data_IF_177378149819
#
_entry.id   IF_177378149819
#
_cell.length_a   1.000
_cell.length_b   1.000
_cell.length_c   1.000
_cell.angle_alpha   90.00
_cell.angle_beta   90.00
_cell.angle_gamma   90.00
#
_symmetry.space_group_name_H-M   'P 1'
#
loop_
_entity.id
_entity.type
_entity.pdbx_description
1 polymer ?
#
# COMPACT_ATOMS: atom_id res chain seq x y z
N UNK A 1 -26.43 -35.60 -15.72
CA UNK A 1 -25.67 -34.76 -16.36
C UNK A 1 -25.91 -33.23 -15.12
N UNK A 2 -27.20 -32.90 -15.25
CA UNK A 2 -27.65 -31.56 -14.81
C UNK A 2 -26.66 -31.42 -13.18
N UNK A 3 -26.59 -32.70 -12.18
CA UNK A 3 -25.87 -32.71 -11.03
C UNK A 3 -24.63 -32.24 -10.80
N UNK A 4 -23.92 -32.55 -12.17
CA UNK A 4 -22.67 -32.65 -12.40
C UNK A 4 -21.77 -31.04 -12.89
N UNK A 5 -23.21 -30.57 -14.02
CA UNK A 5 -22.45 -28.78 -14.34
C UNK A 5 -23.27 -28.35 -12.95
N UNK A 6 -24.48 -28.14 -12.12
CA UNK A 6 -24.47 -27.58 -11.36
C UNK A 6 -23.18 -27.83 -9.63
N UNK A 7 -22.23 -28.63 -9.95
CA UNK A 7 -21.31 -28.71 -9.30
C UNK A 7 -20.21 -28.30 -9.11
N UNK A 8 -19.98 -28.09 -11.14
CA UNK A 8 -18.92 -27.38 -11.45
C UNK A 8 -19.38 -25.76 -11.24
N UNK A 9 -20.77 -25.63 -11.38
CA UNK A 9 -20.98 -24.28 -11.59
C UNK A 9 -20.29 -23.18 -10.40
N UNK A 10 -20.89 -24.14 -8.92
CA UNK A 10 -20.83 -23.93 -7.71
C UNK A 10 -19.18 -24.11 -7.08
N UNK A 11 -18.41 -24.91 -7.55
CA UNK A 11 -16.71 -24.98 -7.67
C UNK A 11 -16.07 -23.48 -7.86
N UNK A 12 -16.69 -22.92 -9.43
CA UNK A 12 -16.51 -21.65 -9.76
C UNK A 12 -16.59 -20.54 -8.89
N UNK A 13 -17.91 -20.16 -7.97
CA UNK A 13 -17.82 -19.69 -7.24
C UNK A 13 -17.20 -19.16 -5.93
N UNK A 14 -15.52 -20.18 -5.63
CA UNK A 14 -15.14 -20.58 -4.72
C UNK A 14 -13.60 -19.83 -5.02
N UNK A 15 -13.12 -19.32 -6.07
CA UNK A 15 -12.34 -18.74 -6.52
C UNK A 15 -12.02 -17.55 -7.19
N UNK A 16 -12.85 -16.79 -6.49
CA UNK A 16 -12.80 -15.12 -6.37
C UNK A 16 -11.69 -14.77 -5.28
N UNK A 17 -10.38 -14.64 -5.62
CA UNK A 17 -9.92 -13.66 -4.22
C UNK A 17 -10.25 -12.49 -3.94
N UNK A 18 -10.34 -12.16 -2.78
CA UNK A 18 -10.39 -10.85 -2.42
C UNK A 18 -8.90 -10.47 -2.26
N UNK A 19 -8.48 -9.97 -3.02
CA UNK A 19 -7.41 -9.26 -3.09
C UNK A 19 -7.22 -7.85 -2.23
N UNK A 20 -7.51 -7.92 -1.18
CA UNK A 20 -7.31 -6.73 0.02
C UNK A 20 -6.05 -6.19 -0.31
N UNK A 21 -5.91 -4.87 0.49
CA UNK A 21 -5.10 -4.10 0.70
C UNK A 21 -3.89 -5.10 1.23
N UNK A 22 -2.65 -5.54 0.41
CA UNK A 22 -1.25 -6.33 0.57
C UNK A 22 -0.29 -5.10 -0.01
N UNK A 23 0.72 -4.85 1.19
CA UNK A 23 2.10 -4.27 0.36
C UNK A 23 2.67 -5.96 0.12
N UNK A 24 3.48 -5.58 -0.96
CA UNK A 24 4.37 -6.94 -1.57
C UNK A 24 5.41 -7.24 -1.35
N UNK A 25 6.50 -7.56 -0.97
CA UNK A 25 7.90 -8.00 -0.91
C UNK A 25 8.23 -8.61 -2.02
N UNK A 26 8.83 -8.30 -2.91
CA UNK A 26 9.18 -9.63 -3.94
C UNK A 26 10.44 -10.08 -4.25
N UNK A 27 11.80 -8.90 -3.47
CA UNK A 27 13.39 -9.26 -3.09
C UNK A 27 13.54 -9.32 -1.22
N UNK A 28 13.71 -10.89 -1.60
CA UNK A 28 14.23 -11.31 0.10
C UNK A 28 15.34 -9.78 1.03
N UNK A 29 15.94 -9.23 0.18
CA UNK A 29 16.98 -8.78 0.92
C UNK A 29 16.12 -7.24 1.64
N UNK A 30 14.55 -6.84 0.50
CA UNK A 30 14.14 -5.64 1.87
C UNK A 30 13.05 -6.47 3.09
N UNK A 31 13.45 -6.09 4.04
CA UNK A 31 13.21 -5.85 5.39
C UNK A 31 12.26 -4.72 6.00
N UNK A 32 11.33 -4.82 6.75
CA UNK A 32 10.99 -3.95 7.55
C UNK A 32 10.02 -2.82 7.33
N UNK A 33 9.27 -3.39 6.05
CA UNK A 33 8.74 -2.12 5.37
C UNK A 33 7.53 -1.47 6.05
N UNK A 34 7.92 -0.27 6.38
CA UNK A 34 6.02 0.59 6.98
C UNK A 34 5.65 1.55 6.34
N UNK A 35 4.51 1.50 6.50
CA UNK A 35 3.64 2.56 5.67
C UNK A 35 3.07 3.00 6.79
N UNK A 36 2.71 4.29 6.69
CA UNK A 36 2.12 5.49 8.48
C UNK A 36 1.86 6.53 7.54
N UNK A 37 0.80 7.01 7.81
CA UNK A 37 -0.12 8.46 7.87
C UNK A 37 0.96 9.69 9.00
N UNK A 38 1.51 10.81 8.49
CA UNK A 38 2.16 10.98 9.72
C UNK A 38 3.37 10.69 10.28
N UNK A 39 3.55 10.94 11.67
CA UNK A 39 4.24 10.14 12.33
C UNK A 39 4.54 9.49 13.33
N UNK A 40 3.24 9.08 13.56
CA UNK A 40 2.70 7.50 14.46
C UNK A 40 3.02 7.09 13.60
N UNK A 41 3.71 5.74 14.20
CA UNK A 41 3.75 4.72 13.85
C UNK A 41 2.89 3.59 14.32
N UNK A 42 2.19 3.77 14.82
CA UNK A 42 0.47 2.81 14.95
C UNK A 42 -0.35 3.57 14.54
N UNK A 43 -0.24 4.25 13.37
CA UNK A 43 -1.23 4.90 12.38
C UNK A 43 -1.17 3.87 10.99
N UNK A 44 -2.06 4.07 10.95
CA UNK A 44 -2.92 3.34 9.84
C UNK A 44 -2.24 3.62 8.19
N UNK A 45 -2.14 3.19 7.17
CA UNK A 45 -1.42 3.73 5.98
C UNK A 45 -2.67 4.85 5.27
N UNK A 46 -3.44 5.50 5.98
CA UNK A 46 -4.58 6.72 5.53
C UNK A 46 -4.17 8.02 5.81
N UNK A 47 -3.99 9.06 5.14
CA UNK A 47 -3.57 10.28 5.30
C UNK A 47 -5.16 11.37 4.35
N UNK A 48 -5.11 12.54 4.95
CA UNK A 48 -5.72 13.31 3.57
C UNK A 48 -5.35 14.25 2.76
N UNK A 49 -6.06 14.81 1.75
CA UNK A 49 -5.61 15.44 0.84
C UNK A 49 -5.07 16.88 1.38
N UNK A 50 -3.58 17.13 1.07
CA UNK A 50 -2.62 18.19 1.46
C UNK A 50 -2.85 18.24 3.54
N UNK A 51 -2.89 16.80 4.00
CA UNK A 51 -3.07 16.57 5.04
C UNK A 51 -1.24 16.21 5.13
N UNK A 52 -1.34 15.30 6.02
CA UNK A 52 0.41 14.65 6.52
C UNK A 52 0.75 13.74 5.68
N UNK A 53 1.99 14.15 5.45
CA UNK A 53 2.49 12.80 4.41
C UNK A 53 2.25 11.65 5.04
N UNK A 54 2.80 10.38 4.11
CA UNK A 54 2.91 8.96 4.28
C UNK A 54 4.15 9.13 4.35
N UNK A 55 4.56 7.92 5.30
CA UNK A 55 5.93 7.83 5.38
C UNK A 55 6.04 6.63 4.94
N UNK A 56 6.66 5.94 4.08
CA UNK A 56 7.39 4.91 3.56
C UNK A 56 8.94 4.14 4.00
N UNK A 57 8.64 3.52 4.55
CA UNK A 57 10.39 3.21 5.33
C UNK A 57 10.58 1.56 5.26
N UNK A 58 11.85 1.03 4.33
CA UNK A 58 12.11 -0.05 4.93
C UNK A 58 13.77 -0.26 4.81
N UNK A 59 14.26 -1.39 4.77
CA UNK A 59 15.16 -1.70 5.27
C UNK A 59 16.17 -2.34 4.17
N UNK A 60 17.21 -2.33 3.20
CA UNK A 60 17.87 -3.35 2.60
C UNK A 60 18.90 -3.63 3.47
N UNK A 61 18.84 -5.25 3.34
CA UNK A 61 20.04 -6.49 4.23
C UNK A 61 21.42 -6.29 3.44
N UNK A 62 21.58 -5.23 2.95
CA UNK A 62 23.07 -5.01 2.36
C UNK A 62 23.99 -3.89 2.89
N UNK A 63 24.68 -3.75 2.88
CA UNK A 63 25.22 -2.09 2.57
C UNK A 63 26.53 -2.03 0.97
N UNK A 64 25.76 -2.56 0.17
CA UNK A 64 26.18 -2.75 -1.34
C UNK A 64 25.54 -1.74 -1.50
N UNK A 65 26.33 -0.57 -2.68
CA UNK A 65 24.58 0.82 -3.17
C UNK A 65 24.48 0.02 -4.33
N UNK A 66 22.97 0.34 -3.63
CA UNK A 66 21.92 0.23 -4.55
C UNK A 66 21.16 1.47 -4.61
N UNK A 67 20.13 1.91 -6.06
CA UNK A 67 19.55 3.04 -5.95
C UNK A 67 18.39 3.23 -6.59
N UNK A 68 17.25 3.13 -5.19
CA UNK A 68 16.28 2.74 -5.55
C UNK A 68 15.09 3.70 -6.64
N UNK A 69 14.55 3.30 -7.25
CA UNK A 69 13.73 4.32 -7.78
C UNK A 69 12.33 4.05 -7.42
N UNK A 70 10.79 5.08 -7.95
CA UNK A 70 9.80 4.59 -7.23
C UNK A 70 8.91 4.98 -8.61
N UNK A 71 7.69 4.51 -8.59
CA UNK A 71 6.70 4.70 -9.34
C UNK A 71 5.34 4.52 -8.47
N UNK A 72 4.26 5.55 -8.59
CA UNK A 72 3.29 5.35 -7.75
C UNK A 72 1.74 5.56 -9.01
N UNK A 73 1.08 4.56 -8.76
CA UNK A 73 0.12 4.81 -9.47
C UNK A 73 -1.58 4.56 -8.24
N UNK A 74 -2.56 5.49 -8.92
CA UNK A 74 -3.80 5.59 -8.51
C UNK A 74 -4.53 4.12 -8.80
N UNK A 75 -5.06 3.68 -7.88
CA UNK A 75 -6.07 2.54 -7.49
C UNK A 75 -7.33 2.70 -7.54
N UNK A 76 -8.34 2.04 -7.97
CA UNK A 76 -9.59 1.77 -7.53
C UNK A 76 -10.01 1.44 -5.97
N UNK A 77 -11.30 1.53 -5.85
CA UNK A 77 -11.66 0.77 -4.55
C UNK A 77 -11.15 -0.77 -4.43
N UNK A 78 -11.32 -1.66 -5.73
CA UNK A 78 -10.46 -2.41 -6.01
C UNK A 78 -9.23 -3.08 -5.79
N UNK A 79 -8.55 -1.61 -5.59
CA UNK A 79 -7.22 -1.77 -5.90
C UNK A 79 -6.48 -2.04 -7.41
N UNK A 80 -7.21 -2.14 -8.29
CA UNK A 80 -6.25 -2.43 -9.56
C UNK A 80 -6.09 -0.79 -10.16
N UNK A 81 -5.48 -0.75 -10.92
CA UNK A 81 -4.75 0.44 -11.67
C UNK A 81 -6.05 1.30 -12.40
N UNK A 82 -6.10 2.38 -11.34
CA UNK A 82 -7.18 3.14 -12.50
C UNK A 82 -7.15 3.70 -13.84
N UNK A 83 -8.07 2.57 -14.63
CA UNK A 83 -7.49 3.10 -16.13
C UNK A 83 -8.11 4.06 -16.74
N UNK A 84 -8.80 5.08 -16.19
CA UNK A 84 -9.22 6.23 -16.95
C UNK A 84 -9.23 7.41 -16.45
N UNK A 85 -7.89 7.20 -15.60
CA UNK A 85 -7.32 7.96 -14.85
C UNK A 85 -5.61 8.50 -16.01
N UNK A 86 -5.55 9.61 -16.24
CA UNK A 86 -4.26 9.78 -16.55
C UNK A 86 -2.87 10.09 -15.54
N UNK A 87 -2.04 10.53 -15.65
CA UNK A 87 -1.24 10.33 -13.81
C UNK A 87 -1.03 12.25 -13.76
N UNK A 88 -1.25 13.31 -15.00
CA UNK A 88 -1.52 14.68 -14.68
C UNK A 88 -2.89 14.87 -13.93
N UNK A 89 -4.15 14.07 -13.54
CA UNK A 89 -5.53 13.70 -13.08
C UNK A 89 -4.99 13.82 -11.47
N UNK A 90 -4.27 12.96 -11.33
CA UNK A 90 -4.04 11.97 -9.59
C UNK A 90 -2.51 12.89 -9.33
N UNK A 91 -1.48 13.05 -10.28
CA UNK A 91 -0.29 13.84 -9.37
C UNK A 91 0.31 14.67 -10.15
N UNK A 92 0.96 15.96 -9.52
CA UNK A 92 1.61 17.03 -10.48
C UNK A 92 3.29 16.25 -9.79
N UNK A 93 3.81 16.44 -10.94
CA UNK A 93 5.50 16.10 -10.82
C UNK A 93 5.87 15.12 -11.56
N UNK A 94 6.79 14.33 -11.90
CA UNK A 94 7.24 13.16 -12.24
C UNK A 94 6.65 11.45 -11.71
N UNK A 95 6.81 10.86 -12.80
CA UNK A 95 6.67 9.72 -12.46
C UNK A 95 7.68 8.48 -13.19
N UNK A 96 8.12 6.98 -12.32
CA UNK A 96 8.69 6.43 -12.24
C UNK A 96 10.13 6.54 -12.75
N UNK A 97 10.76 7.69 -12.37
CA UNK A 97 12.57 7.90 -12.43
C UNK A 97 13.29 8.49 -11.06
N UNK A 98 12.35 8.84 -10.02
CA UNK A 98 12.58 9.43 -8.97
C UNK A 98 13.45 8.82 -7.74
N UNK A 99 14.22 8.96 -7.68
CA UNK A 99 15.27 8.77 -6.58
C UNK A 99 14.87 8.45 -5.40
N UNK A 100 15.28 7.42 -4.60
CA UNK A 100 14.83 7.36 -2.98
C UNK A 100 16.57 8.39 -2.68
N UNK A 101 16.83 9.11 -1.88
CA UNK A 101 18.04 10.20 -1.78
C UNK A 101 18.12 9.86 -0.11
N UNK A 102 17.00 9.96 0.73
CA UNK A 102 17.24 9.66 2.16
C UNK A 102 17.09 8.49 2.55
N UNK A 103 19.18 8.06 2.87
CA UNK A 103 19.24 6.74 2.52
C UNK A 103 20.23 6.88 3.72
N UNK A 104 20.71 5.93 4.62
CA UNK A 104 21.51 5.90 6.26
C UNK A 104 21.96 4.39 6.08
N UNK A 105 23.35 3.99 6.28
CA UNK A 105 23.62 2.76 6.61
C UNK A 105 23.65 2.29 7.82
N UNK A 106 23.04 1.38 8.47
CA UNK A 106 23.44 0.83 9.87
C UNK A 106 24.86 1.40 10.72
N UNK A 107 25.25 1.06 11.60
CA UNK A 107 26.31 1.25 12.16
C UNK A 107 26.21 0.49 13.64
N UNK A 108 27.53 -0.41 13.46
CA UNK A 108 27.64 -1.28 14.69
C UNK A 108 26.52 -2.22 15.10
N UNK A 109 25.96 -2.90 13.94
CA UNK A 109 24.62 -4.03 13.95
C UNK A 109 25.27 -5.57 13.55
N UNK A 110 24.83 -6.21 13.63
CA UNK A 110 25.42 -7.82 13.89
C UNK A 110 24.93 -7.97 12.22
N UNK A 111 23.86 -7.52 11.65
CA UNK A 111 23.31 -7.79 10.49
C UNK A 111 23.57 -6.17 9.55
N UNK A 112 24.57 -5.91 8.57
CA UNK A 112 24.44 -4.66 7.76
C UNK A 112 23.39 -4.41 7.25
N UNK A 113 22.49 -3.53 7.45
CA UNK A 113 21.62 -3.15 6.13
C UNK A 113 21.54 -1.40 6.48
N UNK A 114 20.86 -1.20 5.30
CA UNK A 114 20.68 0.23 4.48
C UNK A 114 19.41 0.64 4.91
N UNK A 115 18.84 1.62 5.29
CA UNK A 115 17.82 2.26 5.46
C UNK A 115 17.28 3.53 5.05
N UNK A 116 16.32 3.19 4.27
CA UNK A 116 15.86 4.31 3.26
C UNK A 116 14.14 4.81 3.98
N UNK A 117 14.08 6.13 4.00
CA UNK A 117 12.45 6.79 3.93
C UNK A 117 12.74 7.52 2.49
N UNK A 118 11.28 8.08 2.40
CA UNK A 118 10.04 8.21 1.61
C UNK A 118 8.91 8.80 1.99
N UNK A 119 9.11 10.44 2.16
CA UNK A 119 7.69 11.13 2.30
C UNK A 119 7.16 11.54 0.72
N UNK A 120 5.61 11.12 1.02
CA UNK A 120 4.90 11.20 0.03
C UNK A 120 3.87 12.49 0.12
N UNK A 121 2.92 13.34 0.06
CA UNK A 121 3.96 14.22 -0.99
C UNK A 121 5.35 14.75 -0.72
N UNK A 122 6.24 14.73 -1.37
CA UNK A 122 7.39 15.52 -1.90
C UNK A 122 7.77 16.30 -2.65
N UNK A 123 8.70 17.40 -3.39
CA UNK A 123 9.06 18.38 -4.29
C UNK A 123 8.96 17.78 -5.52
N UNK A 124 9.04 16.59 -5.48
CA UNK A 124 8.47 15.57 -7.13
C UNK A 124 7.70 15.19 -7.39
N UNK A 125 7.04 14.93 -6.26
CA UNK A 125 5.84 14.39 -6.64
C UNK A 125 4.57 14.84 -5.63
N UNK A 126 3.51 15.69 -6.03
CA UNK A 126 2.37 16.27 -5.33
C UNK A 126 1.24 15.22 -6.06
N UNK A 127 0.40 14.61 -4.90
CA UNK A 127 -0.80 14.17 -5.44
C UNK A 127 -2.05 15.00 -5.25
N UNK A 128 -2.68 14.97 -6.02
CA UNK A 128 -4.12 16.32 -6.02
C UNK A 128 -5.20 15.48 -6.32
N UNK A 129 -5.09 14.41 -5.69
CA UNK A 129 -6.49 13.44 -6.02
C UNK A 129 -6.66 12.54 -4.90
N UNK A 130 -7.79 12.71 -4.38
CA UNK A 130 -8.59 11.79 -3.13
C UNK A 130 -8.19 10.32 -4.10
N UNK A 131 -7.86 8.98 -2.96
CA UNK A 131 -8.22 7.74 -3.55
C UNK A 131 -7.24 6.64 -3.35
N UNK A 132 -7.21 5.21 -3.92
CA UNK A 132 -5.97 4.44 -3.36
C UNK A 132 -4.91 4.89 -4.01
N UNK A 133 -3.62 4.58 -3.48
CA UNK A 133 -2.13 4.58 -4.30
C UNK A 133 -1.92 3.39 -4.18
N UNK A 134 -0.71 3.20 -5.09
CA UNK A 134 0.12 1.63 -5.03
C UNK A 134 1.16 2.46 -5.27
N UNK A 135 2.51 2.38 -4.73
CA UNK A 135 3.86 2.58 -5.05
C UNK A 135 4.62 1.00 -5.43
N UNK A 136 5.43 1.23 -6.09
CA UNK A 136 6.47 0.31 -6.32
C UNK A 136 7.51 0.70 -6.51
N UNK A 137 8.83 -0.02 -5.67
CA UNK A 137 10.01 0.61 -6.08
C UNK A 137 10.94 -0.47 -6.74
N UNK A 138 11.55 0.12 -7.59
CA UNK A 138 12.72 -0.64 -8.12
C UNK A 138 14.26 -0.27 -8.25
N UNK A 139 14.74 -1.34 -8.13
CA UNK A 139 16.31 -1.05 -8.60
C UNK A 139 16.87 -0.97 -9.43
N UNK A 140 17.13 0.14 -9.89
CA UNK A 140 17.96 1.03 -10.62
C UNK A 140 19.21 0.41 -11.27
N UNK A 141 19.77 -0.63 -10.21
CA UNK A 141 21.37 -1.52 -10.68
C UNK A 141 20.76 -3.11 -11.53
N UNK A 142 19.49 -3.31 -11.28
CA UNK A 142 18.83 -4.69 -11.89
C UNK A 142 19.07 -4.46 -13.78
N UNK A 143 19.10 -6.12 -13.89
CA UNK A 143 19.70 -5.74 -15.43
C UNK A 143 17.91 -5.71 -16.00
N UNK A 144 16.73 -6.32 -15.34
CA UNK A 144 15.56 -6.08 -15.71
C UNK A 144 14.65 -5.31 -14.84
N UNK A 145 13.56 -5.20 -15.40
CA UNK A 145 12.30 -4.26 -14.81
C UNK A 145 11.72 -5.26 -13.69
N UNK A 146 11.64 -6.75 -14.01
CA UNK A 146 10.91 -8.02 -13.32
C UNK A 146 11.88 -7.95 -12.10
N UNK A 147 13.07 -8.22 -12.33
CA UNK A 147 13.99 -8.36 -11.18
C UNK A 147 14.28 -7.24 -10.38
N UNK A 148 14.12 -5.94 -11.12
CA UNK A 148 14.19 -4.90 -10.58
C UNK A 148 13.20 -4.30 -9.51
N UNK A 149 12.15 -4.73 -9.68
CA UNK A 149 10.84 -4.80 -8.51
C UNK A 149 10.90 -5.09 -7.02
N UNK A 150 10.95 -4.56 -6.53
CA UNK A 150 11.73 -4.78 -5.04
C UNK A 150 10.32 -4.79 -4.43
N UNK A 151 9.57 -4.20 -4.02
CA UNK A 151 8.32 -4.07 -3.35
C UNK A 151 7.00 -3.04 -4.20
N UNK A 152 5.84 -3.54 -3.67
CA UNK A 152 4.77 -2.63 -3.35
C UNK A 152 4.48 -2.06 -2.15
N UNK A 153 3.92 -1.06 -2.35
CA UNK A 153 3.12 -0.54 -0.80
C UNK A 153 2.26 0.26 -1.28
N UNK A 154 0.88 0.56 -0.84
CA UNK A 154 -0.49 0.47 -0.42
C UNK A 154 -1.00 1.18 0.58
N UNK A 155 -1.63 2.89 -0.12
CA UNK A 155 -2.11 3.69 1.10
C UNK A 155 -3.33 3.97 0.50
N UNK A 156 -3.94 4.75 1.62
CA UNK A 156 -4.97 5.54 0.95
C UNK A 156 -4.72 6.78 1.34
N UNK A 157 -5.45 8.20 0.84
CA UNK A 157 -5.54 9.50 0.55
C UNK A 157 -7.44 10.10 0.83
N UNK A 158 -7.54 10.52 1.48
CA UNK A 158 -9.32 10.73 1.64
C UNK A 158 -9.37 12.10 1.33
N UNK A 159 -10.45 12.66 1.33
CA UNK A 159 -10.60 13.58 0.71
C UNK A 159 -10.55 14.80 2.47
N UNK A 160 -10.19 15.82 2.61
CA UNK A 160 -10.04 16.73 4.02
C UNK A 160 -11.24 17.02 4.39
N UNK A 161 -12.49 17.20 3.40
CA UNK A 161 -13.85 17.70 4.81
C UNK A 161 -14.47 16.02 4.08
N UNK A 162 -15.07 15.02 4.24
CA UNK A 162 -15.66 14.21 4.58
C UNK A 162 -17.27 14.54 3.90
N UNK A 163 -17.77 14.21 2.91
CA UNK A 163 -18.92 14.54 2.51
C UNK A 163 -20.21 13.99 3.90
N UNK A 164 -19.65 13.27 4.17
CA UNK A 164 -20.32 12.17 5.11
C UNK A 164 -19.89 12.10 6.32
N UNK A 165 -20.41 12.39 7.77
CA UNK A 165 -19.61 11.88 9.00
C UNK A 165 -19.88 10.40 9.68
N UNK A 166 -19.60 9.93 9.36
CA UNK A 166 -19.37 7.78 9.47
C UNK A 166 -19.21 8.00 10.91
N UNK A 167 -20.09 7.61 12.02
CA UNK A 167 -20.22 6.59 13.32
C UNK A 167 -19.89 5.42 13.31
N UNK A 168 -18.77 4.69 13.42
CA UNK A 168 -18.34 3.02 13.79
C UNK A 168 -18.37 2.98 15.21
N UNK A 169 -19.44 1.96 15.74
CA UNK A 169 -19.34 1.33 16.75
C UNK A 169 -19.70 0.25 17.30
N UNK A 170 -18.38 -0.40 17.68
CA UNK A 170 -18.48 -1.84 18.33
C UNK A 170 -18.60 -2.46 19.43
N UNK A 171 -19.32 -3.14 19.22
CA UNK A 171 -20.22 -3.93 20.30
C UNK A 171 -20.02 -5.68 20.40
N UNK A 172 -19.66 -5.82 21.91
CA UNK A 172 -19.90 -7.74 21.99
C UNK A 172 -20.99 -8.00 21.61
N UNK A 173 -22.04 -7.53 21.36
CA UNK A 173 -23.67 -8.04 20.99
C UNK A 173 -23.57 -8.24 19.62
N UNK A 174 -23.83 -9.16 19.34
CA UNK A 174 -23.85 -9.38 17.44
C UNK A 174 -25.63 -9.78 17.49
N UNK A 175 -25.65 -9.55 16.45
CA UNK A 175 -27.21 -9.70 15.56
C UNK A 175 -27.77 -11.20 16.25
N UNK A 176 -26.42 -12.20 16.04
CA UNK A 176 -26.74 -13.76 16.27
C UNK A 176 -26.83 -13.53 17.89
N UNK A 177 -26.37 -13.38 18.90
CA UNK A 177 -26.19 -13.42 20.56
C UNK A 177 -27.58 -13.10 21.05
N UNK A 178 -28.54 -12.02 19.95
CA UNK A 178 -29.46 -11.11 20.85
C UNK A 178 -31.02 -12.31 21.60
N UNK A 179 -31.00 -13.55 20.75
CA UNK A 179 -32.19 -14.65 20.55
C UNK A 179 -31.55 -15.60 22.09
N UNK A 180 -30.35 -15.54 22.62
CA UNK A 180 -30.41 -16.36 23.62
C UNK A 180 -31.12 -15.56 25.17
N UNK A 181 -32.24 -15.21 25.05
CA UNK A 181 -32.64 -14.77 26.25
C UNK A 181 -33.42 -16.24 26.95
N UNK A 182 -32.91 -16.83 27.58
CA UNK A 182 -33.74 -17.93 27.88
C UNK A 182 -34.94 -17.56 28.23
N UNK A 183 -36.12 -18.24 27.35
CA UNK A 183 -37.31 -19.01 28.20
C UNK A 183 -37.09 -19.70 29.13
N UNK A 184 -37.38 -19.59 31.11
CA UNK A 184 -37.97 -20.25 31.75
C UNK A 184 -37.43 -21.49 31.92
#
# INVERSE_FOLDING_TARGET
>A
MKQLYTVIFLLFLFIHPAWAQQHEIFNQRIRTLQVVGGTNWLSLPVSSLGGEPIHIDFDDMTHDYHRYSYKIEHCDANWNVSSSLFESDYMRGFNGNQMIEDVEQSINTNHPYTHYHLAIPNADCQLTMSGNYRLTVYDDNAENEEEGKMFTACWMITEPQPLVKLKLEATSTTDIDIQKTISN
#
